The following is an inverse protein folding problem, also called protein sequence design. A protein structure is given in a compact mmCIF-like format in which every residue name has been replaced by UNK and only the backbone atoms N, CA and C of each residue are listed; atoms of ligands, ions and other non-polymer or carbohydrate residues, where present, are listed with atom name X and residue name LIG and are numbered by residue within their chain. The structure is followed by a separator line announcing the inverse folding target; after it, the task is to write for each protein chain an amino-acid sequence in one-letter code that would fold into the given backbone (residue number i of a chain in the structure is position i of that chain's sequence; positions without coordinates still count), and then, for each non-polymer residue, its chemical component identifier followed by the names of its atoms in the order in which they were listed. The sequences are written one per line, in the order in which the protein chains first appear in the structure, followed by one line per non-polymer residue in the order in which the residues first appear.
data_IF_680895642269
#
_entry.id   IF_680895642269
#
_cell.length_a   1.000
_cell.length_b   1.000
_cell.length_c   1.000
_cell.angle_alpha   90.00
_cell.angle_beta   90.00
_cell.angle_gamma   90.00
#
_symmetry.space_group_name_H-M   'P 1'
#
loop_
_entity.id
_entity.type
_entity.pdbx_description
1 polymer ?
#
# COMPACT_ATOMS: atom_id res chain seq x y z
N UNK A 1 7.64 -22.94 14.79
CA UNK A 1 6.97 -23.85 13.22
C UNK A 1 7.26 -22.66 12.27
N UNK A 2 6.75 -21.76 12.79
CA UNK A 2 6.70 -20.82 11.68
C UNK A 2 8.06 -20.22 10.98
N UNK A 3 9.07 -20.72 11.29
CA UNK A 3 10.75 -20.03 11.01
C UNK A 3 10.93 -21.08 9.29
N UNK A 4 10.21 -22.23 9.34
CA UNK A 4 10.97 -22.99 8.56
C UNK A 4 10.78 -22.70 6.83
N UNK A 5 9.27 -21.70 6.95
CA UNK A 5 9.30 -21.73 5.73
C UNK A 5 9.46 -20.92 4.59
N UNK A 6 9.94 -19.75 5.46
CA UNK A 6 10.69 -18.78 4.67
C UNK A 6 11.69 -19.04 4.14
N UNK A 7 12.68 -20.19 3.67
CA UNK A 7 13.55 -20.71 2.98
C UNK A 7 13.01 -21.65 1.86
N UNK A 8 11.62 -21.49 1.81
CA UNK A 8 11.11 -22.72 0.28
C UNK A 8 11.07 -21.30 -0.86
N UNK A 9 11.12 -19.90 -0.81
CA UNK A 9 11.14 -19.19 -1.86
C UNK A 9 10.77 -19.47 -3.43
N UNK A 10 12.27 -20.27 -3.77
CA UNK A 10 12.26 -20.69 -5.15
C UNK A 10 10.52 -21.52 -5.61
N UNK A 11 10.51 -22.27 -5.03
CA UNK A 11 9.72 -22.99 -5.06
C UNK A 11 7.91 -22.99 -5.34
N UNK A 12 7.16 -22.41 -4.36
CA UNK A 12 6.18 -21.84 -4.39
C UNK A 12 5.61 -21.30 -5.51
N UNK A 13 6.87 -19.85 -5.67
CA UNK A 13 6.20 -19.11 -7.09
C UNK A 13 6.17 -19.66 -8.52
N UNK A 14 7.23 -20.60 -8.39
CA UNK A 14 6.86 -21.62 -9.22
C UNK A 14 5.64 -22.37 -10.14
N UNK A 15 5.27 -22.90 -8.95
CA UNK A 15 3.33 -24.25 -8.96
C UNK A 15 2.55 -22.79 -9.45
N UNK A 16 2.53 -21.31 -8.29
CA UNK A 16 1.24 -20.49 -7.93
C UNK A 16 1.75 -19.01 -8.65
N UNK A 17 2.61 -18.56 -9.81
CA UNK A 17 2.74 -17.34 -9.74
C UNK A 17 2.03 -15.93 -9.96
N UNK A 18 0.57 -16.33 -9.93
CA UNK A 18 -0.25 -15.43 -8.83
C UNK A 18 -0.35 -15.16 -6.90
N UNK A 19 0.20 -16.20 -6.65
CA UNK A 19 0.14 -16.35 -5.08
C UNK A 19 0.34 -14.81 -4.56
N UNK A 20 -0.49 -14.45 -4.09
CA UNK A 20 0.37 -12.98 -2.89
C UNK A 20 0.52 -13.29 -1.94
N UNK A 21 1.95 -13.22 -1.13
CA UNK A 21 2.94 -14.08 -0.18
C UNK A 21 2.68 -12.55 0.70
N UNK A 22 3.40 -12.71 2.03
CA UNK A 22 3.43 -12.00 2.80
C UNK A 22 4.41 -10.52 2.18
N UNK A 23 5.05 -10.54 1.85
CA UNK A 23 5.98 -9.52 1.30
C UNK A 23 5.62 -8.79 0.29
N UNK A 24 4.97 -9.94 -0.85
CA UNK A 24 3.75 -9.11 -1.61
C UNK A 24 2.35 -8.29 -1.39
N UNK A 25 1.86 -8.65 -0.19
CA UNK A 25 0.91 -8.21 0.69
C UNK A 25 1.53 -6.52 1.01
N UNK A 26 2.55 -6.93 2.10
CA UNK A 26 3.31 -5.70 2.81
C UNK A 26 2.97 -4.26 1.46
N UNK A 27 3.64 -5.12 0.25
CA UNK A 27 4.32 -3.63 -0.49
C UNK A 27 3.26 -3.06 -0.75
N UNK A 28 1.70 -4.26 -1.35
CA UNK A 28 0.65 -3.76 -2.03
C UNK A 28 -0.14 -2.95 -1.38
N UNK A 29 0.10 -2.86 0.45
CA UNK A 29 -0.95 -2.39 1.44
C UNK A 29 -1.04 -1.23 1.30
N UNK A 30 -0.35 -0.07 0.68
CA UNK A 30 -1.30 1.23 0.16
C UNK A 30 -1.98 1.23 -0.63
N UNK A 31 -1.98 0.73 -1.73
CA UNK A 31 -2.73 0.72 -3.09
C UNK A 31 -3.74 -0.35 -2.45
N UNK A 32 -4.00 -1.25 -2.16
CA UNK A 32 -4.79 -2.15 -1.30
C UNK A 32 -5.61 -1.09 -0.67
N UNK A 33 -5.85 -0.20 0.49
CA UNK A 33 -6.01 0.65 1.10
C UNK A 33 -7.21 2.05 0.46
N UNK A 34 -5.84 2.11 -0.72
CA UNK A 34 -6.65 3.49 -1.32
C UNK A 34 -7.77 3.33 -2.66
N UNK A 35 -7.82 1.50 -2.81
CA UNK A 35 -8.65 1.05 -4.07
C UNK A 35 -7.96 1.28 -5.66
N UNK A 36 -6.60 1.42 -5.12
CA UNK A 36 -5.71 1.56 -6.38
C UNK A 36 -5.36 0.16 -7.09
N UNK A 37 -5.81 -1.06 -6.44
CA UNK A 37 -5.22 -2.19 -7.32
C UNK A 37 -5.84 -2.77 -8.34
N UNK A 38 -5.65 -3.24 -8.81
CA UNK A 38 -6.41 -4.64 -10.01
C UNK A 38 -7.32 -5.48 -9.59
N UNK A 39 -8.65 -5.41 -10.09
CA UNK A 39 -9.55 -6.33 -8.72
C UNK A 39 -9.16 -7.96 -8.40
N UNK A 40 -7.95 -8.31 -9.24
CA UNK A 40 -7.34 -9.91 -8.85
C UNK A 40 -6.76 -10.01 -7.78
N UNK A 41 -5.52 -8.44 -8.02
CA UNK A 41 -4.54 -8.68 -6.85
C UNK A 41 -5.45 -8.11 -5.99
N UNK A 42 -6.42 -7.25 -5.58
CA UNK A 42 -6.92 -6.77 -4.25
C UNK A 42 -7.69 -7.98 -3.63
N UNK A 43 -8.36 -9.01 -4.61
CA UNK A 43 -8.95 -10.52 -4.03
C UNK A 43 -7.79 -11.14 -3.73
N UNK A 44 -6.53 -10.87 -4.08
CA UNK A 44 -5.22 -12.15 -3.52
C UNK A 44 -5.13 -11.69 -2.36
N UNK A 45 -5.00 -9.94 -1.89
CA UNK A 45 -4.15 -9.54 -0.89
C UNK A 45 -5.53 -9.68 0.41
N UNK A 46 -6.83 -9.40 -0.26
CA UNK A 46 -7.62 -10.16 0.55
C UNK A 46 -7.90 -11.67 1.37
N UNK A 47 -7.49 -12.15 0.55
CA UNK A 47 -7.15 -13.83 0.66
C UNK A 47 -6.27 -13.69 1.62
N UNK A 48 -4.98 -13.29 1.37
CA UNK A 48 -3.97 -13.42 2.66
C UNK A 48 -4.76 -12.85 3.76
N UNK A 49 -4.73 -11.52 3.88
CA UNK A 49 -5.10 -10.97 5.19
C UNK A 49 -6.55 -11.62 5.84
N UNK A 50 -7.55 -12.64 5.45
CA UNK A 50 -7.93 -13.63 5.75
C UNK A 50 -7.22 -14.75 6.57
N UNK A 51 -6.26 -15.08 5.86
CA UNK A 51 -5.30 -16.00 6.21
C UNK A 51 -3.74 -15.80 7.37
N UNK A 52 -3.95 -14.44 7.19
CA UNK A 52 -2.31 -14.47 8.03
C UNK A 52 -2.39 -12.98 9.33
N UNK A 53 -3.00 -13.89 10.28
CA UNK A 53 -2.68 -12.74 11.12
C UNK A 53 -1.85 -11.13 11.26
N UNK A 54 0.04 -11.79 11.01
CA UNK A 54 0.74 -10.94 11.38
C UNK A 54 0.16 -10.07 10.00
N UNK A 55 0.09 -10.25 9.14
CA UNK A 55 -0.26 -9.36 7.61
C UNK A 55 -1.24 -8.32 8.15
N UNK A 56 -2.61 -8.93 8.74
CA UNK A 56 -3.48 -8.49 8.88
C UNK A 56 -3.11 -7.04 9.89
N UNK A 57 -3.10 -7.31 10.83
CA UNK A 57 -1.78 -6.43 12.04
C UNK A 57 -1.27 -5.27 11.64
N UNK A 58 -0.43 -5.44 10.44
CA UNK A 58 0.18 -4.66 9.69
C UNK A 58 -0.82 -3.96 8.88
N UNK A 59 -1.63 -4.21 8.24
CA UNK A 59 -2.35 -3.43 7.11
C UNK A 59 -3.16 -2.17 8.35
N UNK A 60 -3.83 -3.05 8.77
CA UNK A 60 -4.59 -2.09 9.90
C UNK A 60 -4.00 -1.22 11.13
N UNK A 61 -2.83 -1.80 11.12
CA UNK A 61 -1.35 -0.37 11.49
C UNK A 61 -1.74 0.54 10.97
N UNK A 62 -1.43 -0.01 9.21
CA UNK A 62 -1.27 1.55 8.24
C UNK A 62 -2.76 2.35 8.54
N UNK A 63 -3.76 1.26 7.85
CA UNK A 63 -5.05 2.26 8.03
C UNK A 63 -5.48 3.18 8.99
N UNK A 64 -5.03 2.73 10.56
CA UNK A 64 -4.71 3.30 11.23
C UNK A 64 -4.33 5.00 11.41
N UNK A 65 -2.54 4.61 11.14
CA UNK A 65 -1.92 5.63 10.56
C UNK A 65 -2.49 6.72 10.12
N UNK A 66 -2.99 6.35 8.74
CA UNK A 66 -3.33 7.08 7.44
C UNK A 66 -4.48 7.90 8.29
N UNK A 67 -5.17 6.83 9.02
CA UNK A 67 -6.84 7.88 9.71
C UNK A 67 -6.29 8.66 10.59
N UNK A 68 -5.22 8.56 11.54
CA UNK A 68 -4.83 9.93 11.93
C UNK A 68 -4.15 10.95 11.58
N UNK A 69 -3.44 10.95 10.70
CA UNK A 69 -2.73 11.63 9.38
C UNK A 69 -3.82 12.54 8.76
N UNK A 70 -5.26 11.89 8.56
CA UNK A 70 -6.08 12.51 7.55
C UNK A 70 -7.26 13.57 8.77
N UNK A 71 -6.83 13.27 9.76
CA UNK A 71 -7.64 14.14 11.08
C UNK A 71 -6.74 15.53 11.12
N UNK A 72 -5.41 15.63 10.56
CA UNK A 72 -4.79 16.74 10.70
C UNK A 72 -5.63 18.23 9.68
N UNK A 73 -5.41 19.51 10.52
CA UNK A 73 -6.27 20.22 9.27
C UNK A 73 -5.48 20.30 7.91
N UNK A 74 -6.35 20.35 6.19
CA UNK A 74 -5.85 21.17 5.82
C UNK A 74 -5.40 21.88 5.33
N UNK A 75 -3.69 21.82 5.03
CA UNK A 75 -3.41 23.20 4.87
C UNK A 75 -3.92 24.02 3.11
N UNK A 76 -4.57 25.31 4.29
CA UNK A 76 -4.86 26.02 3.28
C UNK A 76 -3.89 27.07 2.24
N UNK A 77 -4.15 26.86 1.31
CA UNK A 77 -2.73 27.77 0.57
C UNK A 77 -2.79 28.90 0.38
N UNK A 78 -2.05 30.17 0.08
CA UNK A 78 -2.09 31.05 0.40
C UNK A 78 -2.82 31.80 -1.17
N UNK A 79 -3.48 32.11 -1.65
CA UNK A 79 -4.63 32.99 -2.39
C UNK A 79 -3.70 33.12 -3.90
N UNK A 80 -2.07 33.22 -3.33
CA UNK A 80 -0.93 33.45 -4.60
C UNK A 80 -0.39 32.02 -5.27
N UNK A 81 -0.19 30.99 -4.33
CA UNK A 81 -0.33 29.57 -4.38
C UNK A 81 -0.03 29.11 -5.98
N UNK A 82 -1.51 29.22 -6.79
CA UNK A 82 -1.22 28.95 -7.76
C UNK A 82 -0.75 30.05 -8.75
N UNK A 83 -0.31 30.80 -8.81
CA UNK A 83 0.30 32.40 -9.36
C UNK A 83 1.96 31.49 -9.54
N UNK A 84 1.96 32.01 -7.53
CA UNK A 84 3.63 31.63 -7.80
C UNK A 84 4.20 30.02 -8.32
N UNK A 85 3.01 29.03 -8.17
CA UNK A 85 3.38 27.51 -8.80
C UNK A 85 3.53 27.82 -10.60
N UNK A 86 2.75 27.90 -10.66
CA UNK A 86 2.87 28.44 -12.56
C UNK A 86 3.75 29.66 -13.02
N UNK A 87 4.15 30.39 -12.67
CA UNK A 87 5.35 31.18 -12.79
C UNK A 87 6.66 30.84 -12.34
N UNK A 88 6.87 29.64 -11.72
CA UNK A 88 8.00 28.64 -11.50
C UNK A 88 8.08 27.85 -12.57
N UNK A 89 7.29 27.09 -13.43
CA UNK A 89 7.03 26.13 -14.27
C UNK A 89 7.65 26.61 -15.48
N UNK A 90 6.83 27.97 -15.53
CA UNK A 90 6.59 28.51 -16.64
C UNK A 90 8.84 29.19 -17.06
N UNK A 91 9.15 29.37 -16.17
CA UNK A 91 10.83 29.58 -16.05
C UNK A 91 11.60 28.50 -16.16
N UNK A 92 10.90 27.49 -15.82
CA UNK A 92 11.98 26.04 -15.77
C UNK A 92 11.66 25.42 -17.38
N UNK A 93 10.43 25.53 -17.64
CA UNK A 93 10.25 24.64 -18.92
C UNK A 93 10.78 25.76 -20.50
#
# INVERSE_FOLDING_TARGET
MFKQLMLLRPFMKVLHPNEVDCIDTRKLSSDYLEEGLPPKKASAVQTHLSNCGPCRAFVDTLASTIGVLRRFPGATPPASFKQSVMDKIRREG
#
